data_IF_300750773781
#
_entry.id   IF_300750773781
#
_cell.length_a   1.000
_cell.length_b   1.000
_cell.length_c   1.000
_cell.angle_alpha   90.00
_cell.angle_beta   90.00
_cell.angle_gamma   90.00
#
_symmetry.space_group_name_H-M   'P 1'
#
loop_
_entity.id
_entity.type
_entity.pdbx_description
1 polymer ?
#
# COMPACT_ATOMS: atom_id res chain seq x y z
N UNK A 1 40.96 57.19 -51.55
CA UNK A 1 39.79 56.91 -51.11
C UNK A 1 39.37 55.45 -50.74
N UNK A 2 40.06 54.76 -49.71
CA UNK A 2 39.63 53.70 -49.64
C UNK A 2 38.52 53.55 -48.73
N UNK A 3 37.79 52.69 -48.82
CA UNK A 3 36.56 52.37 -48.13
C UNK A 3 36.58 51.29 -47.26
N UNK A 4 37.04 51.29 -45.77
CA UNK A 4 37.22 50.27 -45.21
C UNK A 4 35.55 49.44 -44.87
N UNK A 5 35.61 47.95 -44.68
CA UNK A 5 34.10 47.15 -44.52
C UNK A 5 34.24 46.89 -42.76
N UNK A 6 33.28 47.09 -42.21
CA UNK A 6 33.40 46.52 -40.68
C UNK A 6 33.30 45.24 -41.10
N UNK A 7 33.97 44.29 -40.18
CA UNK A 7 33.45 42.71 -40.22
C UNK A 7 32.63 42.84 -38.93
N UNK A 8 31.44 42.34 -38.69
CA UNK A 8 30.54 41.92 -37.84
C UNK A 8 31.01 40.70 -37.62
N UNK A 9 31.20 40.26 -36.36
CA UNK A 9 32.22 39.18 -35.69
C UNK A 9 30.07 38.76 -34.81
N UNK A 10 29.64 37.79 -35.32
CA UNK A 10 28.36 36.74 -34.76
C UNK A 10 28.99 35.78 -34.11
N UNK A 11 28.90 36.48 -32.51
CA UNK A 11 29.07 36.11 -31.48
C UNK A 11 28.15 34.79 -31.39
N UNK A 12 28.41 33.47 -31.59
CA UNK A 12 27.47 32.04 -31.33
C UNK A 12 27.36 31.77 -30.04
N UNK A 13 26.93 32.40 -28.78
CA UNK A 13 26.31 31.93 -27.22
C UNK A 13 25.53 30.31 -27.60
N UNK A 14 26.76 29.22 -27.32
CA UNK A 14 26.08 28.07 -27.12
C UNK A 14 26.14 27.91 -25.73
N UNK A 15 24.46 28.12 -25.56
CA UNK A 15 23.62 27.81 -24.25
C UNK A 15 24.16 26.28 -24.38
N UNK A 16 24.88 25.91 -23.21
CA UNK A 16 24.46 24.28 -22.45
C UNK A 16 23.63 24.31 -21.79
N UNK A 17 22.38 23.89 -22.29
CA UNK A 17 21.50 23.13 -21.74
C UNK A 17 21.53 22.40 -20.66
N UNK A 18 22.09 22.40 -19.59
CA UNK A 18 22.25 21.18 -18.18
C UNK A 18 21.15 20.25 -18.14
N UNK A 19 21.16 19.32 -19.14
CA UNK A 19 19.66 18.12 -18.70
C UNK A 19 20.31 17.80 -17.87
N UNK A 20 19.67 17.83 -16.57
CA UNK A 20 19.77 17.58 -15.12
C UNK A 20 19.02 15.89 -15.28
N UNK A 21 20.22 15.08 -15.96
CA UNK A 21 19.86 13.92 -15.87
C UNK A 21 19.54 13.41 -14.21
N UNK A 22 17.85 13.22 -14.11
CA UNK A 22 17.63 12.34 -12.76
C UNK A 22 18.49 11.08 -12.82
N UNK A 23 19.34 11.21 -11.50
CA UNK A 23 20.49 9.98 -11.96
C UNK A 23 19.41 8.43 -10.99
N UNK A 24 19.42 8.28 -12.31
CA UNK A 24 18.45 6.66 -12.66
C UNK A 24 19.70 5.94 -11.24
N UNK A 25 19.07 5.19 -10.07
CA UNK A 25 19.74 4.72 -8.92
C UNK A 25 20.29 5.77 -8.16
N UNK A 26 19.98 6.79 -7.79
CA UNK A 26 20.56 7.62 -6.59
C UNK A 26 19.92 7.65 -5.17
N UNK A 27 18.83 6.85 -5.21
CA UNK A 27 18.41 6.17 -4.10
C UNK A 27 18.91 5.25 -3.70
N UNK A 28 19.56 4.33 -4.53
CA UNK A 28 19.74 2.86 -4.75
C UNK A 28 21.22 3.11 -3.53
N UNK A 29 22.16 3.68 -4.71
CA UNK A 29 23.65 4.45 -4.34
C UNK A 29 23.81 5.07 -3.07
N UNK A 30 22.94 5.92 -2.62
CA UNK A 30 22.48 6.57 -1.44
C UNK A 30 22.21 5.37 -0.01
N UNK A 31 21.57 4.56 -0.41
CA UNK A 31 21.09 3.52 0.51
C UNK A 31 22.62 2.05 1.09
N UNK A 32 23.17 1.97 -0.56
CA UNK A 32 24.09 1.18 -0.45
C UNK A 32 25.35 1.73 0.24
N UNK A 33 25.52 2.95 0.42
CA UNK A 33 26.79 3.94 0.81
C UNK A 33 26.12 4.50 2.42
N UNK A 34 24.90 4.18 2.67
CA UNK A 34 24.40 5.01 3.95
C UNK A 34 24.56 3.91 5.06
N UNK A 35 24.10 2.57 4.40
CA UNK A 35 23.89 1.40 5.03
C UNK A 35 22.35 1.41 5.93
N UNK A 36 21.25 2.41 5.31
CA UNK A 36 20.14 2.76 5.55
C UNK A 36 19.37 2.82 4.98
N UNK A 37 18.04 2.31 4.78
CA UNK A 37 16.90 2.26 4.09
C UNK A 37 15.44 3.18 5.13
N UNK A 38 14.88 4.12 4.31
CA UNK A 38 13.84 4.81 5.18
C UNK A 38 12.46 4.20 4.78
N UNK A 39 11.79 3.56 5.13
CA UNK A 39 10.58 2.47 5.12
C UNK A 39 9.21 2.85 5.45
N UNK A 40 8.50 3.73 4.30
CA UNK A 40 7.58 4.09 5.06
C UNK A 40 6.63 3.00 5.39
N UNK A 41 5.65 2.99 6.51
CA UNK A 41 4.81 1.98 6.70
C UNK A 41 3.47 2.84 7.52
N UNK A 42 2.73 2.01 7.91
CA UNK A 42 1.44 2.37 9.11
C UNK A 42 1.71 2.01 10.08
N UNK A 43 1.25 2.78 11.13
CA UNK A 43 1.39 2.73 12.47
C UNK A 43 0.33 2.24 13.41
N UNK A 44 -1.04 2.23 12.46
CA UNK A 44 -2.12 2.03 13.25
C UNK A 44 -2.87 0.77 12.08
N UNK A 45 -2.69 -0.46 11.71
CA UNK A 45 -2.45 -1.21 10.55
C UNK A 45 -2.42 -2.53 11.11
N UNK A 46 -3.10 -3.33 12.01
CA UNK A 46 -2.43 -4.48 12.34
C UNK A 46 -3.49 -5.44 11.76
N UNK A 47 -2.80 -6.90 11.44
CA UNK A 47 -1.71 -7.67 11.95
C UNK A 47 -0.72 -6.90 10.92
N UNK A 48 -0.56 -5.93 10.08
CA UNK A 48 0.31 -5.91 8.55
C UNK A 48 0.85 -5.34 9.50
N UNK A 49 0.96 -3.88 9.88
CA UNK A 49 1.72 -3.08 10.23
C UNK A 49 1.81 -2.10 11.67
N UNK A 50 2.00 -2.25 12.74
CA UNK A 50 1.43 -1.44 13.95
C UNK A 50 2.98 -0.85 15.03
N UNK A 51 2.16 -0.39 16.05
CA UNK A 51 3.13 -0.21 16.87
C UNK A 51 2.76 -1.46 18.19
N UNK A 52 3.75 -1.96 18.58
CA UNK A 52 3.30 -2.71 19.43
C UNK A 52 3.53 -2.30 21.21
N UNK A 53 3.28 -3.09 21.70
CA UNK A 53 3.33 -2.94 23.73
C UNK A 53 4.96 -2.18 23.69
N UNK A 54 5.80 -2.72 23.15
CA UNK A 54 7.22 -2.50 23.63
C UNK A 54 7.70 -1.20 22.71
N UNK A 55 6.51 -0.54 22.35
CA UNK A 55 6.85 0.98 21.53
C UNK A 55 7.01 0.71 20.15
N UNK A 56 7.74 0.02 19.50
CA UNK A 56 8.16 -0.84 18.55
C UNK A 56 7.46 -1.22 17.04
N UNK A 57 7.92 -0.56 15.93
CA UNK A 57 7.01 -1.31 14.41
C UNK A 57 7.27 -2.84 14.72
N UNK A 58 6.02 -3.04 14.47
CA UNK A 58 5.75 -4.80 14.23
C UNK A 58 4.74 -5.00 13.10
N UNK A 59 4.64 -6.17 12.49
CA UNK A 59 3.64 -6.41 12.03
C UNK A 59 4.27 -7.35 10.49
N UNK A 60 3.34 -8.21 9.70
CA UNK A 60 3.59 -8.51 8.71
C UNK A 60 4.45 -7.84 7.64
N UNK A 61 4.20 -6.43 7.61
CA UNK A 61 4.71 -5.49 6.31
C UNK A 61 5.87 -5.36 6.96
N UNK A 62 6.32 -5.18 8.26
CA UNK A 62 7.26 -4.24 8.69
C UNK A 62 8.48 -5.68 9.04
N UNK A 63 7.90 -6.93 8.85
CA UNK A 63 9.05 -8.01 9.19
C UNK A 63 9.67 -8.39 7.34
N UNK A 64 8.51 -8.29 6.75
CA UNK A 64 8.83 -8.11 4.54
C UNK A 64 10.05 -7.10 4.50
N UNK A 65 9.53 -6.11 5.38
CA UNK A 65 10.53 -4.65 5.30
C UNK A 65 12.01 -5.04 5.77
N UNK A 66 11.70 -5.85 6.68
CA UNK A 66 13.41 -6.10 7.55
C UNK A 66 14.28 -7.05 6.59
N UNK A 67 13.17 -8.24 5.77
CA UNK A 67 13.99 -9.01 4.82
C UNK A 67 14.03 -8.48 3.66
N UNK A 68 14.39 -6.92 3.45
CA UNK A 68 14.16 -6.62 2.46
C UNK A 68 15.75 -6.00 2.14
N UNK A 69 15.46 -5.19 3.49
CA UNK A 69 16.52 -4.34 3.68
C UNK A 69 17.78 -5.16 3.89
N UNK A 70 17.73 -6.14 5.14
CA UNK A 70 18.90 -7.02 4.90
C UNK A 70 19.67 -7.72 3.88
N UNK A 71 18.27 -8.25 3.00
CA UNK A 71 19.14 -8.66 1.48
C UNK A 71 19.84 -7.07 0.91
N UNK A 72 19.30 -5.78 0.97
CA UNK A 72 20.37 -5.02 0.76
C UNK A 72 21.47 -4.58 1.24
N UNK A 73 21.91 -5.01 2.71
CA UNK A 73 22.80 -5.15 3.28
C UNK A 73 22.53 -3.39 4.29
N UNK A 74 21.21 -3.36 4.55
CA UNK A 74 20.90 -2.37 4.97
C UNK A 74 20.17 -2.15 6.15
N UNK A 75 20.39 -1.21 7.37
CA UNK A 75 19.48 -1.09 8.54
C UNK A 75 17.96 -0.60 7.94
N UNK A 76 16.88 -0.75 8.85
CA UNK A 76 15.86 -0.44 8.24
C UNK A 76 15.45 1.04 9.13
N UNK A 77 15.36 1.91 8.81
CA UNK A 77 14.58 3.40 9.38
C UNK A 77 13.49 3.11 9.15
N UNK A 78 12.37 3.22 10.10
CA UNK A 78 10.69 3.04 10.09
C UNK A 78 10.23 4.42 10.33
N UNK A 79 9.51 5.16 9.14
CA UNK A 79 8.90 6.31 9.21
C UNK A 79 7.23 6.05 8.99
N UNK A 80 6.37 6.64 9.63
CA UNK A 80 4.73 6.56 9.47
C UNK A 80 4.46 7.47 9.24
N UNK A 81 4.49 8.40 7.93
CA UNK A 81 3.23 9.16 7.39
C UNK A 81 2.24 8.77 7.22
N UNK A 82 1.12 10.01 7.11
CA UNK A 82 -0.59 9.53 6.69
C UNK A 82 -0.37 8.87 5.47
N UNK A 83 -1.32 8.11 5.21
CA UNK A 83 -1.52 6.86 3.78
C UNK A 83 -1.64 8.22 3.04
N UNK A 84 -2.67 9.38 3.07
CA UNK A 84 -2.92 10.23 2.26
C UNK A 84 -1.22 10.94 1.31
N UNK A 85 -0.58 11.33 2.32
CA UNK A 85 0.87 11.46 2.15
C UNK A 85 1.52 10.73 1.30
N UNK A 86 1.15 9.28 1.70
CA UNK A 86 1.96 8.09 0.88
C UNK A 86 1.84 8.06 -0.30
N UNK A 87 0.44 8.02 -0.26
CA UNK A 87 -0.06 7.60 -1.86
C UNK A 87 -0.24 8.89 -2.57
N UNK A 88 -0.48 9.74 -1.89
CA UNK A 88 0.08 11.11 -3.12
C UNK A 88 1.05 10.99 -3.98
N UNK A 89 2.19 10.30 -3.96
CA UNK A 89 3.73 10.31 -4.30
C UNK A 89 4.40 11.21 -4.47
N UNK A 90 5.61 11.58 -5.40
CA UNK A 90 6.73 12.67 -5.06
C UNK A 90 7.01 13.00 -3.50
N UNK A 91 7.25 12.09 -3.10
CA UNK A 91 7.85 11.71 -1.85
C UNK A 91 9.10 12.47 -1.16
N UNK A 92 10.06 13.21 -2.11
CA UNK A 92 11.07 14.12 -2.23
C UNK A 92 11.69 13.51 -1.44
N UNK A 93 12.65 12.28 -1.41
CA UNK A 93 13.40 11.98 -0.54
C UNK A 93 13.26 12.02 1.11
N UNK A 94 12.16 12.18 1.97
CA UNK A 94 11.75 11.52 2.81
C UNK A 94 11.58 10.57 3.34
N UNK A 95 11.38 9.45 2.73
CA UNK A 95 11.50 8.11 3.01
C UNK A 95 12.15 7.33 1.12
N UNK A 96 12.60 6.50 1.65
CA UNK A 96 13.16 5.70 0.10
C UNK A 96 12.44 4.96 -0.69
N UNK A 97 11.51 3.54 0.31
CA UNK A 97 10.55 2.77 -0.19
C UNK A 97 9.47 3.01 0.69
N UNK A 98 8.20 2.45 0.25
CA UNK A 98 7.00 2.42 1.19
C UNK A 98 6.91 0.75 0.84
N UNK A 99 6.48 0.18 2.46
CA UNK A 99 5.87 -1.71 2.10
C UNK A 99 4.68 -1.28 3.47
N UNK A 100 3.69 -1.39 3.05
CA UNK A 100 2.20 -1.24 3.96
C UNK A 100 1.25 -1.75 3.11
N UNK A 101 1.34 -2.96 2.66
CA UNK A 101 -0.30 -3.46 2.07
C UNK A 101 -0.39 -2.40 0.99
N UNK A 102 0.24 -1.71 0.07
CA UNK A 102 -0.23 -1.05 -1.25
C UNK A 102 -1.07 -1.63 -2.42
N UNK A 103 -1.93 -2.22 -2.67
CA UNK A 103 -2.63 -2.32 -3.66
C UNK A 103 -1.79 -0.95 -5.05
N UNK A 104 -1.48 -1.88 -6.16
CA UNK A 104 -1.54 -1.14 -7.07
C UNK A 104 -3.08 -0.96 -8.11
N UNK A 105 -3.25 0.14 -8.37
CA UNK A 105 -3.98 0.68 -8.99
C UNK A 105 -3.36 1.96 -9.92
N UNK A 106 -4.84 2.01 -10.98
CA UNK A 106 -4.41 2.95 -12.31
C UNK A 106 -4.15 4.30 -11.65
N UNK A 107 -4.70 4.79 -10.77
CA UNK A 107 -4.71 5.96 -10.49
C UNK A 107 -3.44 6.20 -9.65
N UNK A 108 -2.75 5.45 -8.84
CA UNK A 108 -1.94 5.13 -7.96
C UNK A 108 -0.61 4.92 -8.56
N UNK A 109 -0.71 4.30 -10.26
CA UNK A 109 0.77 4.19 -11.19
C UNK A 109 0.81 5.68 -11.87
N UNK A 110 0.12 6.64 -11.85
CA UNK A 110 0.77 7.46 -12.19
C UNK A 110 1.73 8.61 -11.63
N UNK A 111 1.71 8.23 -9.99
CA UNK A 111 2.97 8.65 -9.46
C UNK A 111 3.54 7.81 -8.45
N UNK A 112 3.53 6.74 -8.68
CA UNK A 112 4.17 5.83 -8.07
C UNK A 112 4.48 4.66 -9.00
N UNK A 113 5.55 3.45 -8.59
CA UNK A 113 6.05 2.16 -8.95
C UNK A 113 5.71 1.45 -7.86
N UNK A 114 5.87 0.29 -8.56
CA UNK A 114 5.23 -1.52 -7.86
C UNK A 114 6.08 -2.04 -8.28
N UNK A 115 7.33 -2.63 -7.89
CA UNK A 115 8.14 -3.07 -8.10
C UNK A 115 7.43 -4.63 -8.13
N UNK A 116 7.49 -5.10 -6.91
CA UNK A 116 6.67 -6.36 -6.69
C UNK A 116 5.41 -6.28 -5.47
N UNK A 117 4.07 -7.27 -6.14
CA UNK A 117 3.37 -7.96 -5.47
C UNK A 117 3.59 -8.95 -4.61
N UNK A 118 4.26 -8.66 -2.68
CA UNK A 118 4.73 -9.40 -2.20
C UNK A 118 3.74 -10.53 -1.28
N UNK A 119 2.60 -9.97 -1.73
CA UNK A 119 1.05 -10.86 -1.61
C UNK A 119 -0.35 -10.88 -1.68
N UNK A 120 -1.21 -11.13 -1.36
CA UNK A 120 -2.70 -11.25 -2.24
C UNK A 120 -3.41 -11.46 -0.48
N UNK A 121 -4.48 -10.36 -0.36
CA UNK A 121 -5.26 -10.71 1.02
C UNK A 121 -6.81 -10.30 0.53
N UNK A 122 -7.97 -11.35 1.04
CA UNK A 122 -8.92 -10.84 0.41
C UNK A 122 -9.55 -9.50 1.54
N UNK A 123 -10.40 -8.49 0.67
CA UNK A 123 -11.23 -8.27 0.80
C UNK A 123 -12.52 -8.47 1.34
N UNK A 124 -13.04 -8.37 2.67
CA UNK A 124 -14.23 -8.79 3.11
C UNK A 124 -15.23 -7.63 3.70
N UNK A 125 -16.47 -7.88 4.01
CA UNK A 125 -17.32 -7.62 4.79
C UNK A 125 -17.31 -8.44 6.20
N UNK A 126 -17.57 -7.19 7.31
CA UNK A 126 -18.19 -7.50 8.52
C UNK A 126 -19.28 -6.50 9.05
N UNK A 127 -20.04 -7.35 9.88
CA UNK A 127 -20.73 -6.67 10.66
C UNK A 127 -21.08 -7.06 11.95
N UNK A 128 -21.89 -5.93 12.67
CA UNK A 128 -22.04 -6.61 14.18
C UNK A 128 -22.42 -7.90 14.48
N UNK A 129 -22.57 -8.93 15.42
CA UNK A 129 -22.60 -10.52 15.51
C UNK A 129 -23.96 -10.36 15.70
N UNK A 130 -24.69 -9.24 16.11
CA UNK A 130 -26.06 -9.33 16.32
C UNK A 130 -27.00 -8.95 15.07
N UNK A 131 -26.14 -8.59 13.83
CA UNK A 131 -27.10 -8.41 12.43
C UNK A 131 -27.64 -9.30 11.66
N UNK A 132 -28.80 -8.90 11.26
CA UNK A 132 -29.52 -10.12 10.19
C UNK A 132 -28.93 -10.17 9.15
N UNK A 133 -28.03 -9.69 8.81
CA UNK A 133 -26.97 -9.47 7.48
C UNK A 133 -26.51 -10.85 7.48
N UNK A 134 -26.53 -11.55 6.21
CA UNK A 134 -26.04 -12.67 5.89
C UNK A 134 -25.32 -13.00 4.46
N UNK A 135 -25.64 -12.06 3.88
CA UNK A 135 -25.02 -11.88 2.49
C UNK A 135 -24.39 -10.55 2.25
N UNK A 136 -23.15 -10.42 1.34
CA UNK A 136 -22.38 -8.83 0.99
C UNK A 136 -23.26 -8.41 0.49
N UNK A 137 -24.89 -8.60 -0.42
CA UNK A 137 -25.64 -8.05 -1.26
C UNK A 137 -26.44 -7.37 -0.26
N UNK A 138 -27.01 -7.91 0.59
CA UNK A 138 -27.58 -7.06 1.75
C UNK A 138 -27.54 -5.98 2.50
N UNK A 139 -26.32 -5.27 2.14
CA UNK A 139 -25.58 -4.75 2.66
C UNK A 139 -25.63 -2.99 1.91
N UNK A 140 -26.54 -3.74 0.65
CA UNK A 140 -26.72 -2.16 -0.58
C UNK A 140 -27.86 -1.33 0.37
N UNK A 141 -27.74 -0.11 0.20
CA UNK A 141 -28.03 1.37 0.93
C UNK A 141 -27.75 1.31 2.24
N UNK A 142 -26.82 0.57 2.58
CA UNK A 142 -26.22 0.41 4.70
C UNK A 142 -25.24 1.48 4.41
N UNK A 143 -25.15 2.13 5.61
CA UNK A 143 -24.25 2.88 6.31
C UNK A 143 -22.74 1.63 6.37
N UNK A 144 -22.24 2.08 5.35
CA UNK A 144 -20.73 1.09 5.10
C UNK A 144 -19.63 2.05 5.43
N UNK A 145 -18.89 1.30 6.66
CA UNK A 145 -17.70 2.32 6.89
C UNK A 145 -16.27 1.78 7.05
N UNK A 146 -15.24 2.38 6.07
CA UNK A 146 -13.93 1.97 5.39
C UNK A 146 -13.16 3.27 6.14
N UNK A 147 -11.33 2.98 5.71
CA UNK A 147 -10.84 3.92 5.58
C UNK A 147 -10.42 4.66 4.38
N UNK A 148 -10.63 5.73 4.42
CA UNK A 148 -10.34 6.96 3.41
C UNK A 148 -8.90 6.43 2.82
N UNK A 149 -9.16 6.87 1.19
CA UNK A 149 -8.11 6.67 0.10
C UNK A 149 -7.90 5.17 0.15
N UNK A 150 -8.39 4.19 0.79
CA UNK A 150 -8.46 2.76 0.22
C UNK A 150 -8.93 2.41 -0.55
N UNK A 151 -8.58 0.71 -1.13
CA UNK A 151 -9.19 0.11 -1.97
C UNK A 151 -10.70 0.10 -1.77
N UNK A 152 -11.22 -0.21 -0.38
CA UNK A 152 -12.07 -0.36 -0.09
C UNK A 152 -13.27 0.66 0.01
N UNK A 153 -12.72 1.89 0.30
CA UNK A 153 -13.71 2.65 -0.37
C UNK A 153 -13.56 3.09 -1.74
N UNK A 154 -12.54 3.01 -2.70
CA UNK A 154 -13.01 2.89 -4.37
C UNK A 154 -13.96 1.75 -4.74
N UNK A 155 -13.80 0.50 -4.01
CA UNK A 155 -14.84 -0.44 -4.10
C UNK A 155 -16.64 -0.33 -3.89
N UNK A 156 -16.58 0.48 -2.72
CA UNK A 156 -17.83 1.13 -2.09
C UNK A 156 -18.33 1.56 -3.02
N UNK A 157 -17.40 2.90 -3.90
CA UNK A 157 -17.54 3.80 -4.68
C UNK A 157 -18.05 3.51 -6.36
N UNK A 158 -17.51 2.50 -6.21
CA UNK A 158 -17.50 1.64 -7.71
C UNK A 158 -16.48 2.16 -8.64
N UNK A 159 -15.45 2.79 -7.94
CA UNK A 159 -14.29 3.79 -8.80
C UNK A 159 -13.14 2.37 -8.91
N UNK A 160 -12.93 1.37 -7.82
CA UNK A 160 -11.64 0.40 -7.84
C UNK A 160 -11.31 0.17 -9.19
N UNK A 161 -10.18 0.30 -9.84
CA UNK A 161 -9.39 -0.03 -10.66
C UNK A 161 -8.27 -0.99 -10.48
N UNK A 162 -8.06 -2.03 -10.25
CA UNK A 162 -6.68 -2.87 -9.87
C UNK A 162 -5.71 -2.83 -10.75
N UNK A 163 -4.41 -2.30 -11.48
CA UNK A 163 -4.09 -3.02 -12.10
C UNK A 163 -2.49 -3.04 -11.64
N UNK A 164 -2.79 -4.59 -11.92
CA UNK A 164 -1.51 -5.84 -11.30
C UNK A 164 -1.72 -6.76 -12.11
N UNK A 165 -1.18 -7.15 -12.87
CA UNK A 165 -1.02 -8.36 -14.01
C UNK A 165 -1.40 -9.97 -12.77
N UNK A 166 -2.42 -10.16 -13.19
CA UNK A 166 -2.93 -11.82 -12.93
C UNK A 166 -4.23 -11.30 -11.85
N UNK A 167 -4.52 -9.98 -11.58
CA UNK A 167 -5.31 -9.59 -10.25
C UNK A 167 -6.43 -10.73 -10.80
N UNK A 168 -7.16 -11.02 -9.69
CA UNK A 168 -8.29 -11.67 -10.12
C UNK A 168 -9.94 -10.76 -10.10
N UNK A 169 -10.53 -11.26 -10.91
CA UNK A 169 -11.59 -10.55 -11.16
C UNK A 169 -12.80 -10.30 -10.58
N UNK A 170 -13.08 -9.25 -10.06
CA UNK A 170 -14.56 -9.29 -8.93
C UNK A 170 -15.56 -8.45 -9.62
N UNK A 171 -16.72 -8.28 -9.01
CA UNK A 171 -17.73 -7.75 -9.23
C UNK A 171 -18.21 -6.39 -7.87
N UNK A 172 -18.81 -5.86 -8.39
CA UNK A 172 -19.87 -5.15 -7.13
C UNK A 172 -20.93 -5.74 -6.70
N UNK A 173 -20.72 -6.35 -5.62
CA UNK A 173 -21.68 -7.04 -4.91
C UNK A 173 -22.83 -5.92 -3.93
N UNK A 174 -22.03 -4.70 -3.21
CA UNK A 174 -23.04 -4.06 -2.70
C UNK A 174 -23.49 -2.64 -3.72
N UNK A 175 -24.78 -2.38 -3.70
CA UNK A 175 -25.14 -1.27 -4.31
C UNK A 175 -25.80 -0.14 -3.41
N UNK A 176 -25.58 0.95 -4.01
CA UNK A 176 -25.88 2.66 -3.41
C UNK A 176 -25.36 2.52 -2.19
N UNK A 177 -24.17 2.00 -1.24
CA UNK A 177 -23.87 2.39 -0.38
C UNK A 177 -24.15 3.57 0.55
N UNK A 178 -24.11 4.17 2.40
CA UNK A 178 -24.08 5.35 2.20
C UNK A 178 -22.32 5.12 3.00
N UNK A 179 -21.76 5.23 1.77
CA UNK A 179 -19.89 5.31 2.45
C UNK A 179 -19.52 6.15 3.62
N UNK A 180 -18.64 5.88 4.81
CA UNK A 180 -18.63 6.40 5.98
C UNK A 180 -17.18 6.36 5.80
N UNK A 181 -16.07 7.19 5.62
CA UNK A 181 -14.33 7.11 5.31
C UNK A 181 -14.13 7.76 6.28
N UNK A 182 -13.27 6.60 7.88
CA UNK A 182 -12.85 6.76 8.42
C UNK A 182 -11.28 7.35 8.01
N UNK A 183 -10.16 8.21 8.94
CA UNK A 183 -9.18 7.74 9.01
C UNK A 183 -8.18 6.44 8.60
N UNK A 184 -8.77 5.53 9.73
CA UNK A 184 -7.86 3.85 8.97
C UNK A 184 -9.50 2.71 9.15
N UNK A 185 -9.43 2.03 8.43
CA UNK A 185 -10.22 0.94 8.91
C UNK A 185 -10.51 0.42 10.24
N UNK A 186 -9.37 0.24 11.62
CA UNK A 186 -9.54 0.22 12.24
C UNK A 186 -10.11 0.94 13.06
N UNK A 187 -10.75 2.61 13.22
CA UNK A 187 -11.51 3.70 13.42
C UNK A 187 -12.76 3.22 13.34
N UNK A 188 -13.31 2.33 12.04
CA UNK A 188 -14.58 2.24 11.20
C UNK A 188 -14.88 0.39 12.35
N UNK A 189 -13.97 -0.38 12.70
CA UNK A 189 -14.60 -1.28 13.07
C UNK A 189 -15.18 -1.06 14.84
N UNK A 190 -14.12 -0.04 15.33
CA UNK A 190 -14.13 0.39 16.51
C UNK A 190 -15.66 1.16 16.90
N UNK A 191 -16.24 1.64 15.46
CA UNK A 191 -17.64 1.95 15.25
C UNK A 191 -18.91 1.16 15.14
N UNK A 192 -18.14 0.25 14.71
CA UNK A 192 -18.91 -0.86 14.19
C UNK A 192 -19.31 -1.88 15.35
N UNK A 193 -18.32 -2.10 16.17
CA UNK A 193 -18.46 -3.11 17.75
C UNK A 193 -19.80 -2.52 18.21
N UNK A 194 -20.17 -1.18 18.67
CA UNK A 194 -20.86 -0.47 19.39
C UNK A 194 -22.45 -1.03 18.97
N UNK A 195 -22.40 -2.12 17.87
CA UNK A 195 -24.48 -2.23 18.01
C UNK A 195 -24.28 -2.11 16.51
N UNK A 196 -25.32 -2.93 16.00
CA UNK A 196 -25.69 -3.21 14.45
C UNK A 196 -27.04 -2.09 14.49
N UNK A 197 -26.74 -1.07 13.32
CA UNK A 197 -27.39 -0.05 12.91
C UNK A 197 -26.50 1.36 13.80
N UNK A 198 -26.24 0.90 15.17
CA UNK A 198 -25.80 2.49 15.98
C UNK A 198 -24.87 3.31 15.18
N UNK A 199 -24.20 3.49 14.39
CA UNK A 199 -23.10 3.88 13.89
C UNK A 199 -22.70 3.76 12.45
N UNK A 200 -22.69 2.42 12.46
CA UNK A 200 -22.74 1.49 10.87
C UNK A 200 -23.63 0.13 11.03
N UNK A 201 -23.79 0.08 9.77
CA UNK A 201 -24.77 -1.65 9.35
C UNK A 201 -23.09 -2.15 9.36
N UNK A 202 -22.09 -2.37 8.74
CA UNK A 202 -21.46 -2.88 8.34
C UNK A 202 -19.37 -2.04 7.98
N UNK A 203 -18.31 -2.65 8.10
CA UNK A 203 -17.19 -2.46 7.12
C UNK A 203 -16.83 -3.46 6.59
N UNK A 204 -15.83 -2.66 5.29
CA UNK A 204 -15.48 -3.55 4.36
C UNK A 204 -13.70 -3.08 4.31
N UNK A 205 -12.99 -4.17 4.35
CA UNK A 205 -11.67 -4.12 4.77
C UNK A 205 -11.14 -5.43 4.71
N UNK A 206 -9.39 -5.44 4.75
CA UNK A 206 -8.82 -6.25 4.72
C UNK A 206 -9.16 -7.61 5.77
N UNK A 207 -9.74 -8.67 4.47
CA UNK A 207 -9.60 -9.59 5.96
C UNK A 207 -8.92 -10.37 7.21
N UNK A 208 -7.51 -10.26 7.15
CA UNK A 208 -7.01 -10.67 8.20
C UNK A 208 -6.64 -9.13 9.17
N UNK A 209 -7.40 -8.17 9.25
CA UNK A 209 -7.79 -6.86 9.58
C UNK A 209 -8.80 -6.98 11.02
N UNK A 210 -9.79 -7.99 9.94
CA UNK A 210 -11.32 -7.56 10.02
C UNK A 210 -10.86 -8.92 11.79
N UNK A 211 -10.22 -10.45 11.15
CA UNK A 211 -10.11 -11.25 12.04
C UNK A 211 -9.47 -10.60 13.09
N UNK A 212 -8.40 -10.19 13.65
CA UNK A 212 -7.83 -9.45 14.43
C UNK A 212 -8.39 -8.92 15.29
N UNK A 213 -9.55 -7.76 14.48
CA UNK A 213 -10.36 -7.50 15.48
C UNK A 213 -11.48 -8.16 16.47
N UNK A 214 -11.60 -9.26 15.56
CA UNK A 214 -12.65 -10.16 16.27
C UNK A 214 -12.00 -11.32 17.15
N UNK A 215 -10.96 -11.55 17.09
CA UNK A 215 -10.07 -12.43 18.16
C UNK A 215 -9.47 -11.73 18.90
N UNK A 216 -9.35 -10.26 19.19
CA UNK A 216 -9.12 -9.12 19.77
C UNK A 216 -10.59 -8.85 21.16
N UNK A 217 -12.08 -9.32 20.79
CA UNK A 217 -13.43 -9.78 21.41
C UNK A 217 -14.04 -8.52 20.45
N UNK A 218 -13.95 -8.14 19.77
CA UNK A 218 -14.74 -7.43 18.91
C UNK A 218 -16.19 -8.23 18.81
N UNK A 219 -17.16 -7.60 18.68
CA UNK A 219 -18.75 -8.35 18.69
C UNK A 219 -18.71 -8.52 17.18
N UNK A 220 -18.24 -8.92 16.54
CA UNK A 220 -18.29 -9.11 14.89
C UNK A 220 -18.12 -10.00 14.53
N UNK A 221 -18.86 -10.64 13.07
CA UNK A 221 -19.24 -11.93 12.35
C UNK A 221 -18.52 -11.11 10.85
N UNK A 222 -17.57 -11.84 9.99
CA UNK A 222 -17.18 -11.32 8.62
C UNK A 222 -18.80 -12.35 8.11
N UNK A 223 -19.15 -11.73 6.60
CA UNK A 223 -20.46 -11.41 6.09
C UNK A 223 -19.62 -11.95 4.48
N UNK A 224 -20.49 -13.08 3.88
CA UNK A 224 -20.59 -13.73 2.72
C UNK A 224 -18.90 -14.35 2.36
N UNK A 225 -18.52 -14.32 1.02
CA UNK A 225 -17.53 -14.17 0.33
C UNK A 225 -16.73 -12.96 0.28
N UNK A 226 -15.38 -13.26 0.35
CA UNK A 226 -14.82 -11.71 -0.29
C UNK A 226 -15.19 -11.12 -1.19
N UNK A 227 -14.72 -9.78 -1.16
CA UNK A 227 -15.72 -9.34 -2.28
C UNK A 227 -14.69 -9.22 -3.45
N UNK A 228 -13.43 -8.85 -3.04
CA UNK A 228 -12.41 -8.81 -4.28
C UNK A 228 -10.94 -9.20 -3.54
N UNK A 229 -9.79 -9.45 -4.29
CA UNK A 229 -8.82 -9.85 -3.57
C UNK A 229 -7.61 -8.93 -3.98
N UNK A 230 -6.69 -8.19 -2.97
CA UNK A 230 -6.32 -7.36 -3.33
C UNK A 230 -4.68 -8.18 -3.70
N UNK A 231 -3.83 -7.90 -4.91
CA UNK A 231 -2.39 -7.62 -4.47
C UNK A 231 -1.51 -6.59 -3.94
N UNK A 232 -1.12 -6.93 -3.07
CA UNK A 232 -0.43 -6.00 -2.15
C UNK A 232 0.86 -5.84 -2.46
N UNK A 233 1.91 -4.72 -3.23
CA UNK A 233 3.06 -4.46 -3.59
C UNK A 233 3.89 -3.70 -3.05
N UNK A 234 5.06 -3.92 -2.94
CA UNK A 234 6.22 -2.72 -2.58
C UNK A 234 5.99 -1.36 -3.34
N UNK A 235 6.10 -0.39 -3.25
CA UNK A 235 6.06 0.62 -3.46
C UNK A 235 7.34 1.71 -3.63
N UNK A 236 7.39 2.47 -4.52
CA UNK A 236 8.69 3.50 -4.69
C UNK A 236 8.28 4.89 -5.12
N UNK A 237 9.12 5.68 -5.39
CA UNK A 237 8.58 6.74 -6.28
C UNK A 237 9.03 6.69 -6.96
N UNK A 238 8.04 7.51 -8.49
CA UNK A 238 8.94 7.16 -10.02
C UNK A 238 10.35 7.45 -10.42
N UNK A 239 10.91 7.31 -11.28
CA UNK A 239 11.91 7.71 -11.12
C UNK A 239 13.10 6.66 -11.56
N UNK A 240 13.40 5.96 -10.37
CA UNK A 240 14.33 5.21 -9.54
C UNK A 240 13.97 3.81 -10.46
N UNK A 241 14.51 3.53 -11.66
CA UNK A 241 14.76 2.35 -11.96
C UNK A 241 15.28 1.21 -11.23
N UNK A 242 17.02 1.66 -11.08
CA UNK A 242 17.83 0.50 -10.11
C UNK A 242 17.31 0.04 -9.41
N UNK A 243 16.69 0.81 -8.18
CA UNK A 243 15.73 0.23 -6.79
C UNK A 243 14.91 -0.55 -7.59
N UNK A 244 13.71 -0.26 -8.75
CA UNK A 244 12.62 -0.73 -8.76
C UNK A 244 13.00 -2.28 -9.31
N UNK A 245 14.58 -2.26 -9.94
CA UNK A 245 14.82 -3.44 -10.10
C UNK A 245 15.24 -4.32 -9.60
N UNK A 246 16.31 -3.86 -8.54
CA UNK A 246 16.61 -4.37 -7.26
C UNK A 246 15.21 -5.14 -6.30
N UNK A 247 14.68 -4.08 -5.90
CA UNK A 247 13.46 -4.94 -4.83
C UNK A 247 13.14 -5.80 -5.29
N UNK A 248 12.16 -5.31 -6.72
CA UNK A 248 11.96 -6.63 -7.69
C UNK A 248 12.50 -7.99 -7.84
N UNK A 249 13.84 -7.83 -8.16
CA UNK A 249 14.56 -9.61 -7.55
C UNK A 249 14.82 -9.73 -5.79
N UNK A 250 14.74 -8.71 -4.95
CA UNK A 250 14.94 -9.02 -3.65
C UNK A 250 13.74 -10.21 -3.22
N UNK A 251 12.66 -9.19 -3.81
CA UNK A 251 11.02 -10.11 -3.28
C UNK A 251 11.15 -11.18 -4.50
N UNK A 252 11.39 -11.54 -5.41
CA UNK A 252 10.75 -12.61 -6.04
C UNK A 252 12.18 -13.69 -5.73
N UNK A 253 13.14 -13.47 -4.54
CA UNK A 253 13.98 -14.26 -4.07
C UNK A 253 13.79 -14.69 -3.12
N UNK A 254 12.93 -14.15 -2.21
CA UNK A 254 12.12 -14.13 -0.91
C UNK A 254 11.34 -15.00 -1.37
N UNK A 255 10.53 -14.94 -2.37
CA UNK A 255 9.39 -15.93 -2.87
C UNK A 255 9.54 -17.16 -2.86
N UNK A 256 11.50 -17.05 -3.61
CA UNK A 256 11.47 -18.48 -4.35
C UNK A 256 12.34 -19.95 -3.34
N UNK A 257 12.72 -19.04 -2.10
CA UNK A 257 13.42 -19.29 -0.78
C UNK A 257 12.22 -19.63 0.47
N UNK A 258 11.05 -18.90 0.02
CA UNK A 258 10.09 -19.08 1.09
C UNK A 258 9.73 -18.06 2.22
N UNK A 259 10.94 -17.25 2.09
CA UNK A 259 10.65 -16.09 3.21
C UNK A 259 9.65 -16.07 3.70
N UNK A 260 9.11 -15.09 2.39
CA UNK A 260 7.63 -14.58 2.12
C UNK A 260 6.78 -15.78 3.16
N UNK A 261 6.33 -17.06 2.58
CA UNK A 261 5.16 -17.76 3.35
C UNK A 261 6.10 -18.48 4.51
N UNK A 262 7.03 -17.95 5.11
CA UNK A 262 7.42 -18.13 6.77
C UNK A 262 6.51 -16.94 7.47
N UNK A 263 6.93 -16.04 6.82
CA UNK A 263 6.57 -14.18 7.37
C UNK A 263 5.08 -14.47 7.28
N UNK A 264 3.96 -14.75 6.37
CA UNK A 264 2.65 -14.61 6.29
C UNK A 264 2.00 -16.44 7.02
N UNK A 265 3.03 -17.24 7.15
CA UNK A 265 2.63 -18.15 8.29
C UNK A 265 2.44 -17.92 9.87
N UNK A 266 3.69 -17.06 9.96
CA UNK A 266 3.62 -16.02 11.49
C UNK A 266 2.68 -15.54 11.72
N UNK A 267 2.32 -14.60 10.92
CA UNK A 267 1.26 -13.31 11.13
C UNK A 267 -0.34 -13.92 10.86
N UNK A 268 -0.61 -14.87 9.81
CA UNK A 268 -2.16 -14.76 9.71
C UNK A 268 -1.82 -16.56 10.19
N UNK A 269 -1.42 -17.22 10.14
CA UNK A 269 -1.51 -18.79 10.66
C UNK A 269 -1.48 -19.40 8.92
N UNK A 270 -1.75 -18.71 7.89
CA UNK A 270 -1.75 -19.12 6.29
C UNK A 270 -0.85 -18.43 5.60
N UNK A 271 -0.29 -19.10 4.45
CA UNK A 271 0.51 -18.51 3.19
C UNK A 271 -0.68 -17.55 2.60
N UNK A 272 -0.30 -16.16 2.45
CA UNK A 272 -1.13 -15.40 1.49
C UNK A 272 0.00 -14.90 0.54
N UNK A 273 1.57 -15.34 0.52
CA UNK A 273 2.31 -15.03 -0.13
C UNK A 273 2.44 -15.58 -1.79
N UNK A 274 1.45 -16.48 -1.79
CA UNK A 274 2.02 -17.95 -2.77
C UNK A 274 0.29 -17.85 -3.44
N UNK A 275 -0.41 -17.80 -2.77
CA UNK A 275 -1.69 -18.05 -3.32
C UNK A 275 -2.59 -16.64 -3.81
N UNK A 276 -3.16 -16.88 -4.75
CA UNK A 276 -3.90 -15.75 -5.99
C UNK A 276 -4.99 -16.04 -5.95
#
# INVERSE_FOLDING_TARGET
MKLLKPLLGTLLIAGLLSVNSVNAGAVLDKIMSSKTIKIATDANWPPQSFINDDNKMDGFDVDVAREIAKRLGAEVEFITPNWDVITAGNWYGRWDMHVGSMTPTKQRAKVLSFPAVYYYTPASAAVHKSSKVSQVSDLSGMKIGTGTGTTFELYLNHDLVIDAEGAPAFSYEIDNPVVKSYETSVVALDDLRLGDGVRLDGVVSSLPTILEAINNGYPLKVVGSPVFYEPLAVTVDLGDNELNAKVASIVAAMRADGALTTISKKWYGVDYATVK
#
